data_IF_278789797537
#
_entry.id   IF_278789797537
#
_cell.length_a   1.000
_cell.length_b   1.000
_cell.length_c   1.000
_cell.angle_alpha   90.00
_cell.angle_beta   90.00
_cell.angle_gamma   90.00
#
_symmetry.space_group_name_H-M   'P 1'
#
loop_
_entity.id
_entity.type
_entity.pdbx_description
1 polymer ?
#
# COMPACT_ATOMS: atom_id res chain seq x y z
N UNK A 1 -15.95 5.34 -7.62
CA UNK A 1 -16.91 4.52 -7.06
C UNK A 1 -17.30 4.84 -5.47
N UNK A 2 -18.11 3.93 -4.36
CA UNK A 2 -17.89 3.62 -3.09
C UNK A 2 -16.48 2.44 -2.79
N UNK A 3 -15.62 2.61 -2.57
CA UNK A 3 -14.70 0.98 -2.60
C UNK A 3 -15.68 -0.04 -1.88
N UNK A 4 -14.91 -0.98 -3.05
CA UNK A 4 -15.58 -2.42 -2.80
C UNK A 4 -15.19 -3.02 -1.70
N UNK A 5 -14.24 -2.75 -0.99
CA UNK A 5 -13.65 -3.38 0.21
C UNK A 5 -11.98 -2.45 0.59
N UNK A 6 -11.91 -3.31 1.75
CA UNK A 6 -10.18 -3.02 1.98
C UNK A 6 -9.26 -3.96 2.01
N UNK A 7 -7.96 -3.72 2.00
CA UNK A 7 -6.62 -4.30 2.03
C UNK A 7 -5.64 -4.13 3.43
N UNK A 8 -5.67 -4.35 4.10
CA UNK A 8 -5.36 -4.04 5.52
C UNK A 8 -3.97 -4.68 5.70
N UNK A 9 -3.06 -3.88 5.53
CA UNK A 9 -0.98 -4.18 5.45
C UNK A 9 -1.10 -3.71 6.92
N UNK A 10 -0.07 -4.52 7.77
CA UNK A 10 0.34 -4.00 8.95
C UNK A 10 1.38 -4.30 8.86
N UNK A 11 2.74 -3.49 9.52
CA UNK A 11 4.19 -2.93 9.18
C UNK A 11 4.28 -3.74 10.75
N UNK A 12 5.22 -4.09 10.79
CA UNK A 12 6.15 -4.82 11.70
C UNK A 12 7.91 -4.39 11.87
N UNK A 13 8.52 -4.66 12.87
CA UNK A 13 9.78 -4.60 13.48
C UNK A 13 10.20 -5.75 12.96
N UNK A 14 10.72 -6.02 11.74
CA UNK A 14 11.55 -7.42 11.59
C UNK A 14 12.86 -7.31 11.44
N UNK A 15 13.67 -8.63 12.16
CA UNK A 15 15.16 -8.10 12.76
C UNK A 15 15.72 -6.26 12.58
N UNK A 16 15.00 -6.01 13.21
CA UNK A 16 15.61 -4.59 13.64
C UNK A 16 15.30 -3.35 12.74
N UNK A 17 14.09 -3.54 11.52
CA UNK A 17 13.62 -2.87 10.56
C UNK A 17 12.23 -3.16 10.35
N UNK A 18 11.70 -1.81 10.16
CA UNK A 18 10.39 -1.79 9.39
C UNK A 18 10.08 -3.11 8.10
N UNK A 19 9.13 -3.73 8.19
CA UNK A 19 8.78 -5.01 6.89
C UNK A 19 7.05 -5.14 7.26
N UNK A 20 6.56 -5.19 6.18
CA UNK A 20 5.10 -5.88 6.28
C UNK A 20 5.46 -7.57 7.28
N UNK A 21 4.18 -7.52 7.73
CA UNK A 21 3.84 -8.42 8.69
C UNK A 21 3.08 -9.23 8.84
N UNK A 22 1.81 -8.78 8.87
CA UNK A 22 0.45 -9.19 8.75
C UNK A 22 -0.59 -8.57 7.61
N UNK A 23 -0.98 -9.63 6.55
CA UNK A 23 -2.15 -9.26 6.12
C UNK A 23 -3.95 -9.44 5.99
N UNK A 24 -4.70 -8.38 5.84
CA UNK A 24 -6.02 -9.23 5.73
C UNK A 24 -7.18 -8.25 4.90
N UNK A 25 -8.37 -9.05 4.04
CA UNK A 25 -8.98 -8.27 3.47
C UNK A 25 -9.83 -8.16 4.28
N UNK A 26 -10.77 -6.75 3.93
CA UNK A 26 -11.55 -6.41 4.64
C UNK A 26 -13.09 -7.07 3.83
N UNK A 27 -14.32 -6.45 4.11
CA UNK A 27 -15.42 -7.59 3.51
C UNK A 27 -15.78 -6.43 2.37
N UNK A 28 -15.83 -7.20 1.18
CA UNK A 28 -16.05 -6.77 -0.17
C UNK A 28 -17.79 -6.64 0.06
N UNK A 29 -17.74 -5.40 -0.56
CA UNK A 29 -19.44 -4.85 -1.08
C UNK A 29 -19.71 -5.43 -2.70
N UNK A 30 -21.10 -5.45 -3.20
CA UNK A 30 -22.09 -5.80 -2.49
C UNK A 30 -21.98 -7.70 -1.74
N UNK A 31 -22.06 -8.01 -0.48
CA UNK A 31 -21.93 -9.02 -0.20
C UNK A 31 -21.13 -10.01 -0.22
N UNK A 32 -19.61 -10.31 -0.65
CA UNK A 32 -18.80 -11.11 -0.80
C UNK A 32 -17.80 -11.02 -0.06
N UNK A 33 -16.06 -12.01 0.55
CA UNK A 33 -15.98 -12.28 0.57
C UNK A 33 -14.46 -11.78 -0.10
N UNK A 34 -13.21 -10.98 0.05
CA UNK A 34 -12.44 -10.44 -0.70
C UNK A 34 -11.34 -11.81 -0.55
N UNK A 35 -11.77 -13.20 0.26
CA UNK A 35 -10.70 -13.81 0.57
C UNK A 35 -9.70 -14.07 -0.32
N UNK A 36 -8.38 -14.26 0.31
CA UNK A 36 -7.50 -14.40 -0.39
C UNK A 36 -6.87 -13.61 -1.66
N UNK A 37 -7.31 -12.58 -1.85
CA UNK A 37 -7.04 -11.18 -2.52
C UNK A 37 -5.81 -10.37 -2.28
N UNK A 38 -5.63 -10.61 -0.65
CA UNK A 38 -4.07 -10.17 -0.47
C UNK A 38 -3.54 -11.38 0.14
N UNK A 39 -2.17 -11.18 -0.63
CA UNK A 39 -1.00 -11.61 -0.19
C UNK A 39 0.29 -11.67 0.18
N UNK A 40 1.22 -12.21 1.13
CA UNK A 40 2.49 -11.96 1.20
C UNK A 40 3.18 -12.97 0.29
N UNK A 41 4.04 -12.22 -0.44
CA UNK A 41 5.55 -13.30 -1.15
C UNK A 41 6.43 -13.54 -0.25
N UNK A 42 7.23 -14.63 -0.91
CA UNK A 42 8.65 -14.61 -0.19
C UNK A 42 9.55 -13.87 0.02
N UNK A 43 9.61 -12.71 -0.69
CA UNK A 43 10.30 -11.17 -0.75
C UNK A 43 9.96 -10.55 0.02
N UNK A 44 8.61 -10.92 0.87
CA UNK A 44 7.78 -9.90 2.26
C UNK A 44 6.86 -8.84 1.47
N UNK A 45 6.70 -8.63 -0.41
CA UNK A 45 5.84 -8.19 -0.66
C UNK A 45 4.37 -7.97 -0.69
N UNK A 46 3.33 -6.77 -0.17
CA UNK A 46 2.15 -7.38 -0.44
C UNK A 46 1.81 -7.47 -1.86
N UNK A 47 0.94 -8.54 -2.37
CA UNK A 47 0.11 -8.49 -3.50
C UNK A 47 -1.38 -8.71 -3.40
N UNK A 48 -1.92 -7.57 -4.34
CA UNK A 48 -3.38 -7.61 -4.60
C UNK A 48 -3.73 -7.98 -6.11
N UNK A 49 -2.93 -8.59 -6.85
CA UNK A 49 -3.22 -9.13 -7.82
C UNK A 49 -4.37 -10.17 -8.11
N UNK A 50 -4.71 -10.70 -7.35
CA UNK A 50 -6.29 -11.39 -7.02
C UNK A 50 -7.20 -11.04 -5.94
N UNK A 51 -7.19 -9.82 -5.75
CA UNK A 51 -8.30 -8.62 -5.11
C UNK A 51 -9.11 -8.63 -6.55
N UNK A 52 -10.74 -8.32 -6.01
CA UNK A 52 -11.58 -8.31 -7.19
C UNK A 52 -11.30 -6.87 -7.43
N UNK A 53 -11.83 -7.12 -9.02
CA UNK A 53 -12.00 -5.14 -9.48
C UNK A 53 -12.98 -4.60 -8.84
N UNK A 54 -12.86 -3.29 -9.07
CA UNK A 54 -13.44 -2.34 -7.94
C UNK A 54 -12.23 -1.54 -7.09
N UNK A 55 -12.97 -0.67 -7.06
CA UNK A 55 -11.78 0.67 -6.39
C UNK A 55 -11.93 0.09 -5.07
N UNK A 56 -10.35 0.24 -4.24
CA UNK A 56 -10.41 -0.81 -3.06
C UNK A 56 -9.48 0.52 -2.13
N UNK A 57 -9.92 0.26 -0.91
CA UNK A 57 -9.14 1.41 0.08
C UNK A 57 -7.93 0.36 0.45
N UNK A 58 -6.97 0.90 0.68
CA UNK A 58 -5.59 0.30 1.55
C UNK A 58 -5.18 1.40 2.53
N UNK A 59 -5.01 0.29 3.11
CA UNK A 59 -5.02 0.79 4.78
C UNK A 59 -3.38 0.58 5.16
N UNK A 60 -2.45 1.11 5.49
CA UNK A 60 -1.41 0.70 6.23
C UNK A 60 -0.73 0.82 7.73
N UNK A 61 -0.93 0.02 8.84
CA UNK A 61 -0.84 0.15 9.94
C UNK A 61 0.48 -0.36 10.33
N UNK A 62 0.89 0.84 11.22
CA UNK A 62 1.80 0.52 12.03
C UNK A 62 1.53 -0.06 13.53
N UNK A 63 2.25 -1.19 13.84
CA UNK A 63 2.02 -2.28 15.10
C UNK A 63 3.17 -1.39 16.23
N UNK A 64 2.67 -1.62 17.32
CA UNK A 64 3.13 -1.31 18.49
C UNK A 64 4.78 -1.26 18.58
N UNK A 65 5.42 -2.28 17.83
CA UNK A 65 6.51 -2.59 18.00
C UNK A 65 7.51 -1.24 16.95
N UNK A 66 6.75 -0.69 15.74
CA UNK A 66 6.98 0.07 14.80
C UNK A 66 7.00 1.53 15.48
N UNK A 67 6.00 1.82 16.09
CA UNK A 67 6.16 2.87 16.61
C UNK A 67 6.91 3.37 18.12
N UNK A 68 6.71 1.76 18.53
CA UNK A 68 7.99 2.01 19.75
C UNK A 68 9.08 2.45 19.57
N UNK A 69 9.56 1.55 18.36
CA UNK A 69 10.65 2.08 17.85
C UNK A 69 11.21 3.29 17.23
N UNK A 70 10.26 4.28 17.45
CA UNK A 70 10.16 5.73 17.21
C UNK A 70 10.01 5.60 15.13
N UNK A 71 9.45 4.68 15.00
CA UNK A 71 9.13 5.11 14.03
C UNK A 71 7.38 5.33 13.49
N UNK A 72 7.54 6.28 12.71
CA UNK A 72 5.75 7.22 12.35
C UNK A 72 5.65 7.36 10.91
N UNK A 73 4.29 7.93 10.67
CA UNK A 73 4.08 8.39 9.15
C UNK A 73 4.10 9.72 9.35
N UNK A 74 5.32 10.21 7.75
CA UNK A 74 5.25 11.41 7.52
C UNK A 74 4.35 12.83 7.82
N UNK A 75 4.09 13.56 8.69
CA UNK A 75 3.15 14.59 8.74
C UNK A 75 2.15 15.11 7.77
N UNK A 76 3.07 14.74 6.47
CA UNK A 76 2.18 15.67 5.17
C UNK A 76 2.03 14.08 4.36
N UNK A 77 0.76 13.70 4.50
CA UNK A 77 0.42 12.29 3.86
C UNK A 77 1.11 12.00 2.62
N UNK A 78 1.06 13.12 1.63
CA UNK A 78 1.53 12.48 0.25
C UNK A 78 2.91 12.23 0.80
N UNK A 79 3.73 12.40 1.27
CA UNK A 79 5.34 11.98 1.47
C UNK A 79 5.40 10.56 2.27
N UNK A 80 4.03 9.97 2.62
CA UNK A 80 3.91 8.48 3.49
C UNK A 80 3.95 7.58 2.45
N UNK A 81 3.38 8.24 1.28
CA UNK A 81 3.23 6.86 0.31
C UNK A 81 3.68 7.19 -1.28
N UNK A 82 4.43 6.52 -2.18
CA UNK A 82 4.64 6.92 -3.40
C UNK A 82 3.74 5.88 -4.34
N UNK A 83 3.17 6.41 -5.57
CA UNK A 83 2.60 5.28 -6.55
C UNK A 83 3.19 5.14 -8.00
N UNK A 84 3.75 3.91 -8.10
CA UNK A 84 3.85 4.33 -9.42
C UNK A 84 3.29 2.85 -10.57
N UNK A 85 2.76 3.38 -11.41
CA UNK A 85 2.53 2.66 -12.81
C UNK A 85 3.84 1.76 -12.66
N UNK A 86 3.32 0.15 -13.20
CA UNK A 86 4.47 -0.66 -13.47
C UNK A 86 3.81 -1.27 -15.24
N UNK A 87 4.31 -0.61 -16.24
CA UNK A 87 4.12 -0.89 -17.55
C UNK A 87 4.11 -2.45 -17.45
N UNK A 88 3.37 -3.19 -18.80
CA UNK A 88 3.81 -4.67 -19.12
C UNK A 88 5.16 -4.65 -19.47
N UNK A 89 5.38 -5.79 -18.83
CA UNK A 89 7.35 -6.36 -19.50
C UNK A 89 8.21 -5.77 -18.77
N UNK A 90 7.58 -4.88 -17.76
CA UNK A 90 8.71 -4.24 -16.78
C UNK A 90 9.35 -5.10 -16.46
N UNK A 91 10.69 -5.09 -16.62
CA UNK A 91 11.02 -5.83 -15.21
C UNK A 91 12.12 -4.99 -14.04
N UNK A 92 12.59 -3.73 -14.38
CA UNK A 92 12.70 -2.84 -13.30
C UNK A 92 11.93 -1.73 -13.00
N UNK A 93 10.84 -1.61 -11.99
CA UNK A 93 10.12 -0.54 -11.50
C UNK A 93 10.94 0.61 -11.68
N UNK A 94 10.10 1.91 -11.94
CA UNK A 94 10.22 2.92 -11.93
C UNK A 94 10.33 3.58 -10.75
N UNK A 95 11.28 4.49 -10.46
CA UNK A 95 11.65 5.09 -8.92
C UNK A 95 10.86 5.65 -8.19
N UNK A 96 10.04 5.61 -7.23
CA UNK A 96 9.15 6.41 -6.63
C UNK A 96 9.24 7.49 -6.35
N UNK A 97 8.70 8.88 -6.91
CA UNK A 97 8.56 10.08 -6.21
C UNK A 97 7.36 10.09 -5.74
N UNK A 98 7.58 10.66 -3.89
CA UNK A 98 6.87 11.25 -3.08
C UNK A 98 6.21 12.45 -3.00
N UNK A 99 5.02 12.78 -2.93
CA UNK A 99 4.80 14.42 -2.65
C UNK A 99 3.40 14.47 -3.87
N UNK A 100 2.54 15.31 -3.31
CA UNK A 100 1.19 15.69 -4.08
C UNK A 100 1.29 15.97 -5.79
N UNK A 101 2.99 16.44 -5.79
CA UNK A 101 2.56 17.07 -7.71
C UNK A 101 2.99 15.65 -8.18
N UNK A 102 2.85 14.63 -7.90
CA UNK A 102 3.23 13.20 -8.21
C UNK A 102 2.12 12.43 -7.73
N UNK A 103 0.95 12.67 -6.90
CA UNK A 103 -0.12 11.83 -6.99
C UNK A 103 -0.99 11.72 -8.16
N UNK A 104 -1.19 10.09 -8.37
CA UNK A 104 -1.83 10.00 -10.02
C UNK A 104 -3.17 10.40 -9.42
N UNK A 105 -4.27 10.42 -11.03
CA UNK A 105 -5.84 10.74 -10.42
C UNK A 105 -6.30 9.67 -10.04
N UNK A 106 -6.06 8.61 -10.47
CA UNK A 106 -6.91 7.22 -10.47
C UNK A 106 -6.80 7.13 -8.80
N UNK A 107 -6.68 7.50 -7.88
CA UNK A 107 -6.23 7.58 -6.46
C UNK A 107 -7.12 8.60 -5.94
N UNK A 108 -7.33 8.42 -4.67
CA UNK A 108 -7.92 9.22 -3.95
C UNK A 108 -6.86 9.89 -3.13
N UNK A 109 -6.68 10.97 -2.24
CA UNK A 109 -5.76 11.72 -1.38
C UNK A 109 -5.83 11.13 -0.41
N UNK A 110 -4.14 10.59 -0.19
CA UNK A 110 -3.95 9.82 1.17
C UNK A 110 -4.06 10.27 2.44
N UNK A 111 -4.21 9.66 3.64
CA UNK A 111 -4.77 10.29 4.85
C UNK A 111 -3.54 9.33 5.84
N UNK A 112 -3.10 10.28 6.82
CA UNK A 112 -2.43 9.46 7.94
C UNK A 112 -3.11 9.59 9.40
N UNK A 113 -3.66 9.35 9.83
CA UNK A 113 -4.25 9.24 11.55
C UNK A 113 -3.51 8.48 11.95
N UNK A 114 -2.95 9.04 13.07
CA UNK A 114 -2.09 8.25 13.96
C UNK A 114 -1.23 7.32 13.70
N UNK A 115 -1.48 6.14 13.71
CA UNK A 115 -0.51 4.48 13.14
C UNK A 115 -0.95 4.14 11.90
N UNK A 116 -2.05 5.20 11.24
CA UNK A 116 -2.46 4.40 9.81
C UNK A 116 -2.52 5.49 8.86
N UNK A 117 -1.97 4.98 7.64
CA UNK A 117 -2.13 6.02 6.39
C UNK A 117 -3.41 5.05 5.74
N UNK A 118 -3.92 5.75 4.50
CA UNK A 118 -5.02 5.21 4.00
C UNK A 118 -5.28 5.92 2.86
N UNK A 119 -5.48 5.05 1.57
CA UNK A 119 -6.02 6.06 0.79
C UNK A 119 -6.41 4.86 -0.85
N UNK A 120 -7.51 5.29 -1.56
CA UNK A 120 -8.01 4.79 -2.38
C UNK A 120 -7.60 4.14 -4.15
N UNK A 121 -7.03 3.22 -4.11
CA UNK A 121 -7.25 2.94 -5.45
C UNK A 121 -8.29 2.90 -6.18
N UNK A 122 -8.43 3.53 -7.37
CA UNK A 122 -10.37 3.66 -8.08
C UNK A 122 -10.59 2.77 -8.74
N UNK A 123 -9.59 1.84 -9.43
CA UNK A 123 -9.47 0.86 -10.23
C UNK A 123 -10.28 1.87 -11.89
N UNK A 124 -9.83 2.87 -12.09
CA UNK A 124 -10.46 3.11 -13.03
C UNK A 124 -9.89 3.21 -14.59
N UNK A 125 -8.75 2.40 -14.33
CA UNK A 125 -7.57 2.69 -15.39
C UNK A 125 -7.21 1.25 -15.46
N UNK A 126 -7.16 0.09 -15.09
CA UNK A 126 -6.71 -1.05 -15.13
C UNK A 126 -5.06 -1.25 -14.81
N UNK A 127 -4.66 -0.20 -14.72
CA UNK A 127 -3.27 -0.66 -14.63
C UNK A 127 -2.72 -1.30 -13.57
N UNK A 128 -0.77 -1.45 -13.40
CA UNK A 128 -0.89 -2.41 -12.66
C UNK A 128 0.25 -0.99 -12.04
N UNK A 129 0.03 -0.91 -10.27
CA UNK A 129 0.98 -0.32 -9.85
C UNK A 129 1.27 -0.63 -8.73
N UNK A 130 2.66 -0.51 -8.15
CA UNK A 130 3.54 -0.51 -7.02
C UNK A 130 3.20 0.56 -5.89
N UNK A 131 3.32 0.88 -4.86
CA UNK A 131 3.06 1.74 -3.71
C UNK A 131 4.31 1.00 -2.99
N UNK A 132 5.02 2.72 -2.55
CA UNK A 132 5.94 2.31 -1.59
C UNK A 132 5.80 2.84 -0.61
N UNK A 133 6.11 2.57 0.62
CA UNK A 133 5.91 3.09 1.90
C UNK A 133 6.82 4.13 2.53
N UNK A 134 6.54 5.22 3.02
CA UNK A 134 8.02 6.06 3.57
C UNK A 134 7.43 6.18 4.90
N UNK A 135 8.53 5.78 6.06
CA UNK A 135 8.30 6.21 7.33
C UNK A 135 9.45 7.40 7.98
N UNK A 136 8.95 8.65 8.57
CA UNK A 136 10.13 8.96 9.68
C UNK A 136 10.44 8.18 11.02
N UNK A 137 11.24 8.21 10.82
CA UNK A 137 12.05 7.40 11.70
C UNK A 137 13.49 8.19 12.51
N UNK A 138 13.87 7.43 13.25
CA UNK A 138 14.84 8.15 14.50
C UNK A 138 16.14 8.86 13.88
N UNK A 139 16.43 8.23 12.43
CA UNK A 139 17.50 8.12 11.59
C UNK A 139 17.25 9.13 10.71
N UNK A 140 15.75 9.95 10.33
CA UNK A 140 15.63 10.44 8.89
C UNK A 140 14.23 9.55 8.55
N UNK A 141 14.24 9.87 7.13
CA UNK A 141 13.35 8.97 6.61
C UNK A 141 13.52 8.11 6.09
N UNK A 142 12.89 6.69 6.16
CA UNK A 142 12.63 5.51 5.48
C UNK A 142 11.90 5.27 4.76
N UNK A 143 12.32 4.58 3.64
CA UNK A 143 11.77 4.03 2.63
C UNK A 143 11.56 2.59 2.54
N UNK A 144 11.14 2.37 2.73
CA UNK A 144 10.35 0.50 3.29
C UNK A 144 10.64 -0.36 1.32
N UNK A 145 11.66 -0.80 1.76
CA UNK A 145 11.91 -2.00 0.87
C UNK A 145 11.25 -3.78 0.56
N UNK A 146 10.08 -3.90 1.34
CA UNK A 146 8.94 -4.14 0.76
C UNK A 146 7.92 -3.32 0.14
N UNK A 147 7.40 -3.81 -0.68
CA UNK A 147 6.50 -3.29 -1.85
C UNK A 147 4.92 -3.54 -1.71
N UNK A 148 3.80 -2.70 -1.98
CA UNK A 148 2.48 -3.98 -2.28
C UNK A 148 2.17 -3.13 -3.85
N UNK A 149 1.86 -4.32 -4.73
CA UNK A 149 1.87 -4.38 -5.38
C UNK A 149 -0.18 -4.61 -6.19
N UNK A 150 -0.39 -4.50 -6.92
CA UNK A 150 -1.53 -4.95 -7.77
C UNK A 150 -1.29 -5.62 -9.34
N UNK A 151 -2.06 -6.44 -9.62
CA UNK A 151 -2.44 -6.80 -10.90
C UNK A 151 -2.67 -5.17 -12.09
N UNK A 152 -1.95 -5.23 -12.87
CA UNK A 152 -3.27 -4.59 -14.41
C UNK A 152 -3.71 -5.76 -15.15
N UNK A 153 -4.40 -5.04 -16.41
CA UNK A 153 -5.44 -6.17 -16.85
C UNK A 153 -4.60 -7.45 -16.91
N UNK A 154 -5.44 -8.58 -16.77
CA UNK A 154 -5.32 -9.97 -17.10
C UNK A 154 -5.31 -10.75 -15.61
N UNK A 155 -5.41 -10.17 -14.43
CA UNK A 155 -5.82 -10.29 -13.21
C UNK A 155 -5.72 -9.28 -11.97
N UNK A 156 -6.63 -9.14 -11.74
CA UNK A 156 -7.32 -8.76 -9.60
C UNK A 156 -8.31 -9.23 -9.99
#
# INVERSE_FOLDING_TARGET
>A
AAPIGSADVTVTLTNGAPAFGTVSEGACTPGGSCVGGINMNAAGNVDLTAFPPGDITINVNLDSSVTGAGYSFPSDPYAAVAIVVIPPGTVTAPIPVFGQANWPAEFDAPSVSGATLSFVDKEDDQQAYEYSIQLQGPNGMLVMDPKIQNGGTGNR
#
